data_IF_235489227673
#
_entry.id   IF_235489227673
#
_cell.length_a   1.000
_cell.length_b   1.000
_cell.length_c   1.000
_cell.angle_alpha   90.00
_cell.angle_beta   90.00
_cell.angle_gamma   90.00
#
_symmetry.space_group_name_H-M   'P 1'
#
loop_
_entity.id
_entity.type
_entity.pdbx_description
1 polymer ?
#
# COMPACT_ATOMS: atom_id res chain seq x y z
N UNK A 1 -14.82 24.09 -13.23
CA UNK A 1 -14.82 23.84 -11.78
C UNK A 1 -15.18 25.59 -11.26
N UNK A 2 -15.88 25.53 -10.65
CA UNK A 2 -16.97 26.83 -10.02
C UNK A 2 -15.95 28.12 -9.30
N UNK A 3 -16.60 29.27 -9.84
CA UNK A 3 -15.80 30.05 -9.59
C UNK A 3 -15.95 30.46 -7.62
N UNK A 4 -14.76 30.55 -6.61
CA UNK A 4 -15.46 30.27 -4.91
C UNK A 4 -15.71 31.71 -4.70
N UNK A 5 -15.97 32.51 -5.22
CA UNK A 5 -16.29 34.13 -5.40
C UNK A 5 -17.64 34.37 -5.76
N UNK A 6 -18.08 33.64 -6.90
CA UNK A 6 -19.65 34.14 -7.24
C UNK A 6 -20.10 33.15 -8.09
N UNK A 7 -19.74 31.70 -7.81
CA UNK A 7 -19.89 30.74 -8.25
C UNK A 7 -20.52 30.09 -9.55
N UNK A 8 -19.77 31.18 -9.93
CA UNK A 8 -20.13 31.08 -12.38
C UNK A 8 -19.17 29.52 -12.72
N UNK A 9 -19.41 28.91 -13.39
CA UNK A 9 -19.53 27.49 -14.04
C UNK A 9 -18.05 27.64 -14.73
N UNK A 10 -17.72 28.60 -15.02
CA UNK A 10 -16.51 29.41 -16.39
C UNK A 10 -15.37 30.00 -15.90
N UNK A 11 -14.30 29.04 -15.70
CA UNK A 11 -13.67 29.65 -15.05
C UNK A 11 -11.93 28.99 -15.98
N UNK A 12 -11.27 29.91 -16.72
CA UNK A 12 -10.02 29.81 -17.28
C UNK A 12 -8.73 29.43 -16.68
N UNK A 13 -7.83 28.54 -16.96
CA UNK A 13 -6.38 28.14 -16.69
C UNK A 13 -5.53 29.38 -17.22
N UNK A 14 -4.86 30.33 -16.71
CA UNK A 14 -4.08 31.08 -17.17
C UNK A 14 -2.94 30.87 -16.85
N UNK A 15 -2.33 29.76 -15.94
CA UNK A 15 -0.79 29.61 -15.63
C UNK A 15 -0.78 28.47 -15.04
N UNK A 16 -0.18 27.34 -15.18
CA UNK A 16 -0.08 25.80 -14.78
C UNK A 16 1.56 25.45 -14.47
N UNK A 17 1.89 25.44 -13.32
CA UNK A 17 3.61 24.79 -13.18
C UNK A 17 3.47 23.47 -11.99
N UNK A 18 4.38 22.49 -12.33
CA UNK A 18 4.68 21.43 -11.27
C UNK A 18 5.16 22.55 -10.40
N UNK A 19 4.77 22.19 -9.08
CA UNK A 19 5.03 21.99 -7.42
C UNK A 19 5.43 21.25 -6.87
N UNK A 20 5.92 21.02 -5.79
CA UNK A 20 6.66 20.12 -4.70
C UNK A 20 7.64 19.26 -5.40
N UNK A 21 8.09 19.17 -6.36
CA UNK A 21 9.49 18.65 -6.76
C UNK A 21 8.59 17.79 -7.77
N UNK A 22 7.75 18.11 -8.37
CA UNK A 22 6.76 17.61 -9.60
C UNK A 22 5.66 16.19 -8.70
N UNK A 23 5.09 16.59 -7.62
CA UNK A 23 4.40 15.82 -7.16
C UNK A 23 2.82 16.55 -7.07
N UNK A 24 3.02 17.58 -7.30
CA UNK A 24 1.79 18.77 -7.59
C UNK A 24 1.47 19.57 -8.41
N UNK A 25 0.48 19.65 -9.32
CA UNK A 25 0.22 20.76 -10.27
C UNK A 25 -0.88 21.94 -9.52
N UNK A 26 0.60 23.29 -9.81
CA UNK A 26 -0.22 24.36 -9.21
C UNK A 26 -0.51 25.30 -10.37
N UNK A 27 -2.37 25.76 -10.56
CA UNK A 27 -2.83 26.31 -11.36
C UNK A 27 -3.43 27.55 -11.45
N UNK A 28 -3.50 28.24 -11.54
CA UNK A 28 -4.07 29.60 -11.48
C UNK A 28 -4.82 30.26 -12.16
N UNK A 29 -6.13 29.89 -11.80
CA UNK A 29 -7.83 30.59 -12.61
C UNK A 29 -8.35 31.60 -12.57
N UNK A 30 -8.48 32.47 -13.38
CA UNK A 30 -9.65 33.42 -13.67
C UNK A 30 -11.27 33.29 -14.14
N UNK A 31 -12.05 33.48 -13.45
CA UNK A 31 -13.61 33.50 -13.49
C UNK A 31 -13.79 34.42 -14.74
N UNK A 32 -14.79 34.09 -15.62
CA UNK A 32 -15.10 34.60 -16.75
C UNK A 32 -16.02 35.83 -16.14
N UNK A 33 -16.58 35.51 -15.43
CA UNK A 33 -17.67 36.08 -15.30
C UNK A 33 -17.35 37.24 -14.32
N UNK A 34 -16.64 37.05 -13.03
CA UNK A 34 -16.36 38.39 -12.13
C UNK A 34 -14.60 38.65 -12.15
N UNK A 35 -14.26 37.76 -12.89
CA UNK A 35 -12.35 38.38 -13.03
C UNK A 35 -11.57 38.13 -12.25
N UNK A 36 -12.37 37.34 -10.50
CA UNK A 36 -11.52 37.16 -9.39
C UNK A 36 -10.71 36.24 -10.18
N UNK A 37 -9.21 35.93 -9.35
CA UNK A 37 -7.96 34.87 -9.75
C UNK A 37 -8.05 34.56 -8.40
N UNK A 38 -7.94 32.98 -8.24
CA UNK A 38 -7.57 32.21 -7.64
C UNK A 38 -7.02 31.32 -7.81
N UNK A 39 -5.67 29.84 -6.91
CA UNK A 39 -4.99 29.17 -7.23
C UNK A 39 -5.62 28.05 -6.73
N UNK A 40 -5.54 27.11 -7.38
CA UNK A 40 -6.15 25.37 -7.36
C UNK A 40 -4.53 24.81 -7.27
N UNK A 41 -4.77 23.52 -6.65
CA UNK A 41 -3.59 22.38 -6.44
C UNK A 41 -4.70 21.16 -7.18
N UNK A 42 -3.79 20.52 -7.76
CA UNK A 42 -4.37 19.34 -8.22
C UNK A 42 -2.78 18.41 -7.66
N UNK A 43 -3.11 17.02 -7.07
CA UNK A 43 -2.68 16.40 -6.12
C UNK A 43 -3.14 15.19 -6.63
N UNK A 44 -2.00 13.76 -6.85
CA UNK A 44 -2.45 12.69 -6.78
C UNK A 44 -3.38 12.15 -5.61
N UNK A 45 -4.80 11.71 -5.32
CA UNK A 45 -5.08 10.82 -4.45
C UNK A 45 -4.45 9.64 -4.13
N UNK A 46 -3.84 9.28 -3.40
CA UNK A 46 -3.51 7.78 -3.29
C UNK A 46 -3.47 7.17 -2.24
N UNK A 47 -5.09 6.95 -2.24
CA UNK A 47 -6.01 6.42 -1.03
C UNK A 47 -5.05 4.82 -0.68
N UNK A 48 -5.01 4.77 0.43
CA UNK A 48 -4.80 3.09 0.63
C UNK A 48 -6.40 2.27 0.82
N UNK A 49 -6.55 1.26 -0.14
CA UNK A 49 -8.15 0.09 0.11
C UNK A 49 -7.95 0.22 1.43
N UNK A 50 -9.57 0.26 1.85
CA UNK A 50 -9.87 -0.48 2.86
C UNK A 50 -9.75 -2.33 3.15
N UNK A 51 -9.39 -2.75 3.98
CA UNK A 51 -9.33 -4.29 4.26
C UNK A 51 -10.58 -4.91 4.54
N UNK A 52 -11.42 -5.89 3.86
CA UNK A 52 -12.14 -6.71 4.26
C UNK A 52 -11.41 -7.81 5.25
N UNK A 53 -11.92 -8.18 6.04
CA UNK A 53 -11.72 -9.13 7.08
C UNK A 53 -12.70 -10.81 6.65
N UNK A 54 -12.03 -11.25 7.45
CA UNK A 54 -12.77 -12.93 6.87
C UNK A 54 -14.32 -13.55 6.85
N UNK A 55 -14.46 -12.54 8.70
CA UNK A 55 -15.65 -11.88 8.92
C UNK A 55 -16.16 -11.02 8.40
N UNK A 56 -16.14 -10.33 7.24
CA UNK A 56 -16.44 -9.62 6.36
C UNK A 56 -16.70 -8.02 7.08
N UNK A 57 -16.11 -7.61 8.01
CA UNK A 57 -15.66 -6.50 8.66
C UNK A 57 -14.73 -5.51 7.96
N UNK A 58 -15.38 -4.53 7.49
CA UNK A 58 -13.69 -3.45 6.80
C UNK A 58 -13.34 -2.45 7.44
N UNK A 59 -11.80 -3.04 7.52
CA UNK A 59 -11.31 -1.84 8.78
C UNK A 59 -10.10 -1.42 7.75
N UNK A 60 -9.97 0.66 7.97
CA UNK A 60 -8.74 0.75 7.49
C UNK A 60 -7.56 0.29 7.22
N UNK A 61 -6.79 0.54 6.21
CA UNK A 61 -5.20 -0.48 6.11
C UNK A 61 -4.82 0.20 7.27
N UNK A 62 -4.17 -0.94 7.87
CA UNK A 62 -3.26 -0.21 9.36
C UNK A 62 -1.51 -0.66 8.98
N UNK A 63 -0.58 0.40 8.45
CA UNK A 63 0.90 -0.05 8.58
C UNK A 63 1.39 -0.55 9.56
N UNK A 64 1.13 -0.07 10.67
CA UNK A 64 1.93 -0.03 12.10
C UNK A 64 1.22 -1.83 12.73
N UNK A 65 0.39 -2.27 12.01
CA UNK A 65 -0.26 -3.83 11.91
C UNK A 65 0.40 -4.39 11.61
N UNK A 66 1.03 -3.78 9.78
CA UNK A 66 1.91 -4.69 9.08
C UNK A 66 2.92 -4.74 9.07
N UNK A 67 3.64 -3.33 9.66
CA UNK A 67 5.52 -3.46 10.04
C UNK A 67 5.37 -4.75 11.96
N UNK A 68 4.24 -4.94 12.66
CA UNK A 68 4.26 -5.59 13.44
C UNK A 68 4.63 -6.83 12.83
N UNK A 69 3.83 -7.19 12.18
CA UNK A 69 3.68 -8.50 11.90
C UNK A 69 5.17 -9.25 11.02
N UNK A 70 5.37 -8.24 9.98
CA UNK A 70 6.99 -8.27 9.75
C UNK A 70 8.14 -8.16 10.68
N UNK A 71 8.26 -7.89 12.03
CA UNK A 71 8.58 -7.40 12.81
C UNK A 71 9.05 -8.53 13.90
N UNK A 72 7.42 -9.39 13.92
CA UNK A 72 7.41 -10.72 14.43
C UNK A 72 8.16 -11.77 13.97
N UNK A 73 7.99 -11.64 12.71
CA UNK A 73 8.34 -12.90 12.01
C UNK A 73 9.81 -13.23 12.17
N UNK A 74 10.40 -11.82 11.71
CA UNK A 74 11.59 -10.94 11.36
C UNK A 74 12.56 -11.18 12.64
N UNK A 75 11.95 -11.35 13.70
CA UNK A 75 12.75 -11.25 15.34
C UNK A 75 13.76 -12.52 15.39
N UNK A 76 15.02 -11.58 15.21
CA UNK A 76 16.58 -13.22 15.29
C UNK A 76 17.10 -12.94 14.27
N UNK A 77 16.29 -12.73 13.20
CA UNK A 77 17.13 -12.53 11.61
C UNK A 77 17.91 -11.63 11.43
N UNK A 78 18.83 -12.17 10.67
CA UNK A 78 19.59 -11.15 10.35
C UNK A 78 19.39 -10.18 8.89
N UNK A 79 18.14 -9.56 8.96
CA UNK A 79 17.60 -8.62 8.26
C UNK A 79 17.39 -7.32 8.81
N UNK A 80 17.78 -6.27 8.08
CA UNK A 80 18.11 -4.98 8.25
C UNK A 80 16.76 -4.20 8.19
N UNK A 81 16.54 -3.15 9.37
CA UNK A 81 15.35 -2.51 9.17
C UNK A 81 14.84 -1.42 7.77
N UNK A 82 16.36 -1.49 7.24
CA UNK A 82 15.79 -0.91 5.83
C UNK A 82 15.40 -1.90 4.95
N UNK A 83 15.48 -2.83 4.62
CA UNK A 83 14.97 -4.23 4.13
C UNK A 83 13.94 -4.17 4.58
N UNK A 84 13.33 -3.93 5.41
CA UNK A 84 11.89 -3.97 6.05
C UNK A 84 11.14 -3.29 5.43
N UNK A 85 11.58 -1.69 5.40
CA UNK A 85 10.52 -0.51 5.24
C UNK A 85 10.70 -0.80 3.58
N UNK A 86 11.75 -1.15 3.13
CA UNK A 86 11.14 -1.02 1.51
C UNK A 86 10.48 -1.75 0.84
N UNK A 87 10.14 -2.66 2.24
CA UNK A 87 9.33 -4.42 1.53
C UNK A 87 7.61 -3.61 1.87
N UNK A 88 7.56 -3.04 2.69
CA UNK A 88 6.43 -2.40 3.49
C UNK A 88 6.25 -1.45 2.14
N UNK A 89 7.16 -0.85 1.77
CA UNK A 89 6.45 0.56 0.79
C UNK A 89 6.30 -0.73 -0.31
N UNK A 90 7.06 -1.25 -0.69
CA UNK A 90 6.51 -2.15 -2.22
C UNK A 90 5.20 -2.84 -1.87
N UNK A 91 5.02 -2.93 -0.62
CA UNK A 91 3.64 -3.27 -0.83
C UNK A 91 2.53 -2.13 -0.79
N UNK A 92 2.53 -1.18 -0.16
CA UNK A 92 1.65 -0.08 -0.55
C UNK A 92 1.59 0.37 -1.73
N UNK A 93 2.63 0.30 -2.53
CA UNK A 93 2.83 0.70 -3.94
C UNK A 93 1.53 0.24 -4.38
N UNK A 94 1.97 -1.46 -4.60
CA UNK A 94 1.28 -2.40 -4.78
C UNK A 94 -0.09 -1.99 -4.87
N UNK A 95 -0.67 -2.33 -3.57
CA UNK A 95 -2.06 -1.85 -3.02
C UNK A 95 -2.67 -0.54 -4.13
N UNK A 96 -1.76 0.65 -3.77
CA UNK A 96 -2.52 1.59 -4.39
C UNK A 96 -2.46 1.29 -5.97
N UNK A 97 -1.42 0.75 -6.63
CA UNK A 97 -1.18 0.36 -8.07
C UNK A 97 -2.67 -0.44 -8.24
N UNK A 98 -3.38 -1.56 -7.74
CA UNK A 98 -4.73 -1.70 -7.98
C UNK A 98 -5.80 -1.29 -8.32
N UNK A 99 -5.82 0.39 -7.85
CA UNK A 99 -6.85 1.59 -8.06
C UNK A 99 -8.09 0.91 -7.44
N UNK A 100 -7.98 -0.26 -6.88
CA UNK A 100 -9.51 -0.78 -5.63
C UNK A 100 -9.30 0.08 -4.60
N UNK A 101 -10.87 0.08 -4.33
CA UNK A 101 -11.29 0.58 -2.95
C UNK A 101 -11.61 0.21 -1.98
N UNK A 102 -11.37 -1.51 -2.04
CA UNK A 102 -10.98 -2.43 -0.83
C UNK A 102 -10.42 -3.66 -1.35
N UNK A 103 -9.70 -4.15 -0.33
CA UNK A 103 -9.24 -5.24 -0.64
C UNK A 103 -9.62 -6.44 0.75
N UNK A 104 -9.63 -8.17 0.44
CA UNK A 104 -9.72 -8.99 0.69
C UNK A 104 -7.94 -8.95 2.23
N UNK A 105 -8.37 -9.46 3.40
CA UNK A 105 -6.94 -9.81 4.25
C UNK A 105 -6.48 -10.84 3.76
N UNK A 106 -7.20 -12.02 3.34
CA UNK A 106 -6.64 -12.91 2.39
C UNK A 106 -5.34 -12.20 1.24
N UNK A 107 -5.59 -11.70 0.36
CA UNK A 107 -4.70 -11.03 -0.63
C UNK A 107 -3.59 -10.22 0.02
N UNK A 108 -3.91 -9.55 0.95
CA UNK A 108 -2.69 -8.65 1.69
C UNK A 108 -1.42 -9.71 2.59
N UNK A 109 -2.60 -11.15 3.18
CA UNK A 109 -1.63 -12.04 3.28
C UNK A 109 -0.76 -12.58 2.42
N UNK A 110 -0.97 -13.36 1.65
CA UNK A 110 -0.34 -14.07 0.35
C UNK A 110 1.01 -12.46 -0.19
N UNK A 111 0.87 -11.39 -0.05
CA UNK A 111 1.21 -10.42 -0.56
C UNK A 111 2.76 -10.03 0.49
N UNK A 112 2.26 -10.30 2.40
CA UNK A 112 3.03 -10.28 3.09
C UNK A 112 3.96 -11.95 3.15
N UNK A 113 3.41 -12.90 2.74
CA UNK A 113 3.81 -13.87 2.59
C UNK A 113 5.19 -13.95 1.61
N UNK A 114 4.66 -13.74 0.22
CA UNK A 114 5.46 -13.88 -0.78
C UNK A 114 6.64 -13.08 -0.66
N UNK A 115 6.81 -11.59 0.03
CA UNK A 115 8.03 -10.67 0.18
C UNK A 115 8.98 -11.32 1.84
N UNK A 116 8.20 -12.12 2.40
CA UNK A 116 8.73 -12.71 3.53
C UNK A 116 9.60 -13.61 2.98
N UNK A 117 9.26 -14.14 2.08
CA UNK A 117 9.76 -15.61 1.30
C UNK A 117 11.24 -15.24 0.43
N UNK A 118 11.07 -14.27 0.11
CA UNK A 118 12.13 -13.62 -0.63
C UNK A 118 13.17 -12.84 0.51
N UNK A 119 12.84 -12.19 1.77
CA UNK A 119 13.22 -11.88 2.61
C UNK A 119 14.18 -13.08 3.42
N UNK A 120 13.70 -13.87 4.04
CA UNK A 120 14.16 -14.95 4.82
C UNK A 120 12.94 -15.87 4.93
N UNK A 121 13.26 -17.17 4.46
CA UNK A 121 12.14 -18.65 4.34
C UNK A 121 12.10 -18.90 6.16
N UNK A 122 13.02 -19.13 6.98
CA UNK A 122 12.57 -18.94 8.75
C UNK A 122 10.89 -18.04 8.76
N UNK A 123 11.78 -16.59 8.34
CA UNK A 123 10.41 -15.67 8.58
C UNK A 123 9.16 -15.97 8.20
N UNK A 124 9.44 -16.25 6.63
CA UNK A 124 8.27 -16.83 5.98
C UNK A 124 7.51 -18.12 6.70
N UNK A 125 8.12 -18.93 6.75
CA UNK A 125 7.32 -20.69 7.74
C UNK A 125 6.41 -19.56 9.04
N UNK A 126 7.26 -18.91 10.06
CA UNK A 126 6.81 -18.38 11.09
C UNK A 126 5.49 -17.77 10.97
N UNK A 127 5.34 -16.85 9.74
CA UNK A 127 4.38 -15.90 9.53
C UNK A 127 2.96 -16.94 9.07
N UNK A 128 3.72 -17.57 7.93
CA UNK A 128 2.52 -19.15 7.41
C UNK A 128 1.99 -19.69 8.67
N UNK A 129 2.60 -20.08 9.57
CA UNK A 129 2.03 -21.41 10.52
C UNK A 129 1.10 -20.27 11.28
N UNK A 130 1.12 -18.77 11.55
CA UNK A 130 0.00 -18.23 12.24
C UNK A 130 -0.66 -17.80 11.06
N UNK A 131 -0.84 -17.45 9.87
CA UNK A 131 -1.74 -16.74 8.73
C UNK A 131 -2.55 -18.31 8.61
N UNK A 132 -1.99 -19.50 8.04
CA UNK A 132 -2.42 -20.52 8.02
C UNK A 132 -3.32 -21.25 8.77
N UNK A 133 -2.60 -20.89 10.00
CA UNK A 133 -3.57 -21.40 11.40
C UNK A 133 -2.97 -22.89 11.21
N UNK A 134 -1.69 -23.24 11.09
CA UNK A 134 -1.41 -24.85 10.96
C UNK A 134 -1.65 -25.67 12.39
N UNK A 135 -2.18 -26.79 12.55
CA UNK A 135 -2.90 -27.94 13.12
C UNK A 135 -1.96 -29.00 14.05
N UNK A 136 -0.93 -29.06 13.00
CA UNK A 136 -0.14 -29.99 13.57
C UNK A 136 1.56 -30.20 13.03
N UNK A 137 2.28 -30.97 12.65
CA UNK A 137 3.58 -30.80 12.44
C UNK A 137 3.90 -31.25 11.17
N UNK A 138 2.87 -32.12 10.63
CA UNK A 138 2.87 -32.10 9.44
C UNK A 138 2.49 -31.27 8.20
N UNK A 139 1.61 -29.96 8.50
CA UNK A 139 1.56 -28.89 7.81
C UNK A 139 2.87 -28.20 8.11
N UNK A 140 3.83 -27.84 9.39
CA UNK A 140 4.67 -27.36 8.77
C UNK A 140 6.14 -28.41 8.23
N UNK A 141 5.91 -29.70 7.68
CA UNK A 141 6.85 -30.45 7.28
C UNK A 141 6.50 -30.07 5.87
N UNK A 142 5.35 -29.97 5.31
CA UNK A 142 4.47 -30.03 3.90
C UNK A 142 5.10 -28.52 2.97
N UNK A 143 5.21 -27.55 4.37
CA UNK A 143 5.66 -26.25 3.82
C UNK A 143 6.83 -26.22 3.71
N UNK A 144 7.46 -26.62 4.38
CA UNK A 144 8.95 -26.93 4.24
C UNK A 144 9.37 -27.47 2.65
N UNK A 145 9.50 -28.80 3.08
CA UNK A 145 9.33 -29.39 1.00
C UNK A 145 8.98 -28.62 0.20
N UNK A 146 7.62 -27.82 0.15
CA UNK A 146 7.24 -26.98 -0.89
C UNK A 146 8.24 -26.07 -1.03
N UNK A 147 9.08 -25.26 0.09
CA UNK A 147 10.05 -24.15 -0.11
C UNK A 147 11.00 -25.01 -0.96
N UNK A 148 11.97 -25.99 -0.38
CA UNK A 148 13.29 -26.59 -0.70
C UNK A 148 12.48 -27.16 -2.28
N UNK A 149 11.62 -27.57 -2.78
CA UNK A 149 11.04 -27.45 -4.04
C UNK A 149 11.26 -26.86 -4.88
N UNK A 150 11.07 -25.70 -4.79
CA UNK A 150 10.93 -24.51 -5.43
C UNK A 150 12.26 -23.61 -5.58
N UNK A 151 12.91 -23.47 -6.92
CA UNK A 151 14.19 -23.27 -7.25
C UNK A 151 13.99 -21.60 -6.56
N UNK A 152 15.41 -21.33 -5.67
CA UNK A 152 15.67 -20.23 -5.18
C UNK A 152 16.72 -19.36 -5.92
N UNK A 153 15.51 -18.76 -7.20
CA UNK A 153 15.36 -18.00 -7.86
C UNK A 153 16.08 -16.13 -7.52
N UNK A 154 17.49 -16.36 -6.92
CA UNK A 154 17.69 -14.83 -6.44
C UNK A 154 18.41 -14.23 -7.55
#
# INVERSE_FOLDING_TARGET
>A
MHCPFCAADDTKVIDSRLVAGGNQVRRRRECLSCSERYTTYEVAELVMPRVIKQNGNREPFDEDKLRSGFLRALEKRPVSVEDIEAVINQIKHALRATGEREIKSLVLGELVMENLKQLDQVAYVRFASVYRSFQDLSEFRDEIERLEAEPNTK
#
